data_IF_104074966583
#
_entry.id   IF_104074966583
#
_cell.length_a   1.000
_cell.length_b   1.000
_cell.length_c   1.000
_cell.angle_alpha   90.00
_cell.angle_beta   90.00
_cell.angle_gamma   90.00
#
_symmetry.space_group_name_H-M   'P 1'
#
loop_
_entity.id
_entity.type
_entity.pdbx_description
1 polymer ?
#
# COMPACT_ATOMS: atom_id res chain seq x y z
N UNK A 1 -27.97 -5.13 4.01
CA UNK A 1 -26.63 -4.60 3.07
C UNK A 1 -25.88 -5.62 3.20
N UNK A 2 -25.90 -7.07 3.10
CA UNK A 2 -25.12 -7.50 3.10
C UNK A 2 -24.11 -8.08 2.24
N UNK A 3 -22.98 -7.69 2.02
CA UNK A 3 -21.87 -7.43 0.84
C UNK A 3 -21.44 -6.45 0.10
N UNK A 4 -22.04 -5.02 0.79
CA UNK A 4 -21.01 -4.17 0.26
C UNK A 4 -19.71 -4.74 0.59
N UNK A 5 -18.23 -3.77 -0.10
CA UNK A 5 -17.07 -3.86 -0.13
C UNK A 5 -16.31 -2.37 -0.43
N UNK A 6 -15.58 -2.28 0.11
CA UNK A 6 -14.81 -0.78 -0.55
C UNK A 6 -13.39 -1.69 -0.81
N UNK A 7 -12.68 -0.66 -1.57
CA UNK A 7 -11.18 -0.55 -1.88
C UNK A 7 -10.58 0.63 -2.01
N UNK A 8 -9.48 0.31 -1.34
CA UNK A 8 -8.92 1.82 -1.79
C UNK A 8 -7.22 1.24 -1.79
N UNK A 9 -6.26 2.07 -2.89
CA UNK A 9 -5.02 1.71 -3.15
C UNK A 9 -4.21 3.07 -3.13
N UNK A 10 -3.08 2.84 -1.95
CA UNK A 10 -2.36 3.78 -1.65
C UNK A 10 -0.96 3.27 -2.30
N UNK A 11 -0.11 4.38 -3.38
CA UNK A 11 0.42 4.56 -4.38
C UNK A 11 1.78 4.67 -3.69
N UNK A 12 2.58 4.00 -3.61
CA UNK A 12 4.27 3.96 -3.05
C UNK A 12 5.41 4.62 -4.24
N UNK A 13 4.55 4.66 -5.92
CA UNK A 13 5.67 4.92 -6.22
C UNK A 13 6.71 6.01 -6.23
N UNK A 14 6.45 6.98 -5.20
CA UNK A 14 7.25 8.37 -4.89
C UNK A 14 8.68 7.51 -3.96
N UNK A 15 7.79 6.74 -3.19
CA UNK A 15 8.74 6.13 -2.27
C UNK A 15 9.77 5.12 -2.48
N UNK A 16 10.03 5.09 -4.43
CA UNK A 16 10.89 3.65 -4.15
C UNK A 16 12.53 3.84 -3.69
N UNK A 17 12.76 5.08 -3.30
CA UNK A 17 14.15 4.88 -2.25
C UNK A 17 13.86 4.95 -0.58
N UNK A 18 12.60 4.55 -0.20
CA UNK A 18 12.49 4.18 1.15
C UNK A 18 12.98 3.21 1.42
N UNK A 19 13.21 1.67 1.24
CA UNK A 19 13.62 0.72 1.10
C UNK A 19 15.29 0.77 0.52
N UNK A 20 16.52 0.33 1.31
CA UNK A 20 17.78 0.51 0.40
C UNK A 20 17.28 -1.32 0.21
N UNK A 21 18.21 -1.16 -1.40
CA UNK A 21 18.22 -2.63 -1.62
C UNK A 21 19.73 -3.10 -0.65
N UNK A 22 20.40 -4.29 -0.20
CA UNK A 22 21.43 -4.70 0.13
C UNK A 22 22.60 -4.30 -0.88
N UNK A 23 23.70 -3.74 -0.86
CA UNK A 23 24.59 -3.37 -1.95
C UNK A 23 25.32 -4.69 -2.75
N UNK A 24 25.31 -5.77 -1.82
CA UNK A 24 25.72 -6.89 -2.85
C UNK A 24 24.17 -7.28 -4.21
N UNK A 25 23.35 -6.39 -3.79
CA UNK A 25 22.28 -7.05 -4.47
C UNK A 25 22.01 -6.10 -5.47
N UNK A 26 22.67 -4.84 -5.47
CA UNK A 26 22.40 -3.63 -6.74
C UNK A 26 22.68 -4.31 -8.42
N UNK A 27 23.83 -5.00 -7.84
CA UNK A 27 24.15 -5.30 -9.80
C UNK A 27 23.02 -6.64 -10.14
N UNK A 28 22.60 -7.19 -9.08
CA UNK A 28 21.21 -7.78 -9.86
C UNK A 28 19.99 -7.35 -10.31
N UNK A 29 19.86 -6.20 -10.16
CA UNK A 29 18.42 -5.49 -10.22
C UNK A 29 18.52 -4.61 -11.51
N UNK A 30 19.81 -4.71 -11.88
CA UNK A 30 19.62 -3.50 -13.37
C UNK A 30 18.87 -4.18 -14.77
N UNK A 31 17.67 -3.37 -14.38
CA UNK A 31 16.57 -3.48 -15.94
C UNK A 31 16.68 -2.25 -16.73
N UNK A 32 16.69 -2.32 -17.91
CA UNK A 32 16.58 -1.66 -18.86
C UNK A 32 15.22 -1.62 -19.81
N UNK A 33 14.18 -0.70 -19.53
CA UNK A 33 12.77 -0.45 -19.95
C UNK A 33 13.24 0.81 -20.41
N UNK A 34 12.05 0.66 -21.69
CA UNK A 34 12.01 2.18 -22.06
C UNK A 34 11.03 2.87 -20.79
N UNK A 35 10.41 2.35 -20.29
CA UNK A 35 9.67 3.02 -19.10
C UNK A 35 9.95 1.99 -17.67
N UNK A 36 9.74 3.28 -16.48
CA UNK A 36 9.94 2.29 -15.41
C UNK A 36 8.29 2.19 -15.28
N UNK A 37 8.61 0.57 -14.70
CA UNK A 37 7.02 -0.21 -14.18
C UNK A 37 7.30 -1.01 -12.83
N UNK A 38 7.36 -0.71 -11.41
CA UNK A 38 7.08 -0.83 -10.82
C UNK A 38 5.88 -1.49 -10.05
N UNK A 39 5.72 -2.39 -8.97
CA UNK A 39 4.61 -2.88 -8.31
C UNK A 39 4.26 -2.31 -7.13
N UNK A 40 3.90 -1.44 -6.55
CA UNK A 40 4.38 -0.73 -5.41
C UNK A 40 3.33 -0.28 -4.43
N UNK A 41 1.65 -0.74 -4.86
CA UNK A 41 0.56 -0.29 -4.43
C UNK A 41 0.07 -1.20 -3.25
N UNK A 42 -0.48 -0.61 -1.92
CA UNK A 42 -1.19 -1.82 -1.09
C UNK A 42 -2.77 -1.09 -1.26
N UNK A 43 -2.92 -2.50 -1.30
CA UNK A 43 -4.73 -2.32 -1.45
C UNK A 43 -5.40 -2.60 -0.09
N UNK A 44 -5.98 -1.93 0.23
CA UNK A 44 -6.72 -1.92 1.61
C UNK A 44 -8.51 -2.71 1.07
N UNK A 45 -8.55 -3.63 1.42
CA UNK A 45 -10.06 -4.06 1.55
C UNK A 45 -10.87 -4.28 2.66
N UNK A 46 -11.92 -3.68 2.85
CA UNK A 46 -12.63 -3.54 3.92
C UNK A 46 -14.20 -4.18 3.71
N UNK A 47 -15.10 -5.06 4.33
CA UNK A 47 -15.94 -5.73 4.24
C UNK A 47 -17.13 -5.14 4.91
N UNK A 48 -18.30 -4.99 4.67
CA UNK A 48 -19.18 -5.04 6.04
C UNK A 48 -18.99 -5.95 7.21
N UNK A 49 -18.91 -5.85 8.73
CA UNK A 49 -18.45 -6.38 9.40
C UNK A 49 -18.89 -6.24 10.72
N UNK A 50 -19.52 -6.90 12.06
CA UNK A 50 -19.72 -6.34 13.14
C UNK A 50 -21.43 -6.03 13.17
N UNK A 51 -21.93 -6.03 11.98
CA UNK A 51 -23.52 -4.62 11.88
C UNK A 51 -23.03 -3.84 11.34
N UNK A 52 -22.13 -3.48 11.46
CA UNK A 52 -21.50 -1.83 10.38
C UNK A 52 -21.29 -2.12 9.14
N UNK A 53 -21.16 -1.35 7.94
CA UNK A 53 -21.53 -1.20 6.51
C UNK A 53 -19.99 -1.16 6.12
N UNK A 54 -19.76 -1.22 4.95
CA UNK A 54 -18.68 -1.46 4.75
C UNK A 54 -17.77 0.00 4.76
N UNK A 55 -18.72 0.74 5.00
CA UNK A 55 -17.91 2.81 4.73
C UNK A 55 -17.52 2.75 6.34
N UNK A 56 -18.93 2.25 7.09
CA UNK A 56 -17.87 2.86 8.69
C UNK A 56 -17.08 2.30 9.09
N UNK A 57 -16.56 0.43 8.22
CA UNK A 57 -15.09 0.16 8.61
C UNK A 57 -14.45 0.32 7.58
N UNK A 58 -14.20 1.37 7.30
CA UNK A 58 -12.63 1.16 6.00
C UNK A 58 -11.87 2.16 6.55
N UNK A 59 -12.39 3.22 7.25
CA UNK A 59 -11.42 4.42 7.74
C UNK A 59 -10.91 3.62 8.91
N UNK A 60 -11.33 2.48 9.72
CA UNK A 60 -10.53 2.12 10.67
C UNK A 60 -9.27 0.94 10.26
N UNK A 61 -9.63 0.49 9.04
CA UNK A 61 -8.82 -0.61 8.07
C UNK A 61 -7.39 0.68 7.88
N UNK A 62 -7.83 1.48 7.20
CA UNK A 62 -6.69 2.72 6.55
C UNK A 62 -6.01 2.95 7.78
N UNK A 63 -6.79 3.40 9.04
CA UNK A 63 -6.02 3.95 9.65
C UNK A 63 -4.57 2.98 10.48
N UNK A 64 -5.61 1.62 10.55
CA UNK A 64 -4.42 0.70 10.40
C UNK A 64 -2.89 0.34 9.68
N UNK A 65 -3.34 0.01 8.50
CA UNK A 65 -2.34 0.11 7.24
C UNK A 65 -1.08 1.52 7.75
N UNK A 66 -2.01 2.65 7.38
CA UNK A 66 -1.19 3.67 7.55
C UNK A 66 -0.41 3.50 9.12
N UNK A 67 -0.81 3.64 9.89
CA UNK A 67 0.02 3.46 11.09
C UNK A 67 1.19 2.16 11.33
N UNK A 68 0.62 0.56 10.81
CA UNK A 68 1.90 -0.29 10.23
C UNK A 68 2.56 0.74 9.06
N UNK A 69 2.32 1.69 8.25
CA UNK A 69 3.66 2.58 7.41
C UNK A 69 4.31 3.19 8.23
N UNK A 70 3.59 3.95 8.76
CA UNK A 70 4.17 4.85 9.68
C UNK A 70 5.30 4.72 10.47
N UNK A 71 5.26 3.24 10.89
CA UNK A 71 5.88 2.65 12.30
C UNK A 71 7.20 1.93 11.26
N UNK A 72 6.87 1.75 10.00
CA UNK A 72 7.98 1.09 9.41
C UNK A 72 8.57 2.05 8.43
N UNK A 73 8.35 3.69 8.42
CA UNK A 73 8.84 4.73 7.94
C UNK A 73 8.65 4.85 5.91
N UNK A 74 7.43 3.69 5.86
CA UNK A 74 6.83 3.71 4.77
C UNK A 74 5.85 5.20 4.36
N UNK A 75 5.87 5.69 3.42
CA UNK A 75 5.42 7.11 3.29
C UNK A 75 4.93 7.06 1.61
N UNK A 76 3.68 7.21 1.85
CA UNK A 76 3.16 7.32 0.37
C UNK A 76 2.67 8.80 0.17
N UNK A 77 2.88 8.92 -1.28
CA UNK A 77 2.38 10.98 -1.80
C UNK A 77 0.66 10.30 -1.29
N UNK A 78 -0.39 11.08 -0.77
CA UNK A 78 -1.26 10.81 -0.30
C UNK A 78 -2.34 12.51 -0.66
#
# INVERSE_FOLDING_TARGET
>A
MSGSVIYSAIDLTDGLYQILMRESDIPLTAVSTPSASYFDDIFVHSRAEDGLNAVDVHPQHLRKVLEKMRENKLYANL
#
